data_IF_675459209551
#
_entry.id   IF_675459209551
#
_cell.length_a   1.000
_cell.length_b   1.000
_cell.length_c   1.000
_cell.angle_alpha   90.00
_cell.angle_beta   90.00
_cell.angle_gamma   90.00
#
_symmetry.space_group_name_H-M   'P 1'
#
loop_
_entity.id
_entity.type
_entity.pdbx_description
1 polymer ?
#
# COMPACT_ATOMS: atom_id res chain seq x y z
N UNK A 1 -9.11 -8.41 -3.80
CA UNK A 1 -8.82 -7.19 -3.46
C UNK A 1 -7.29 -7.20 -3.34
N UNK A 2 -5.94 -6.44 -3.14
CA UNK A 2 -4.65 -6.02 -3.50
C UNK A 2 -4.54 -5.13 -2.02
N UNK A 3 -4.37 -6.27 -0.60
CA UNK A 3 -3.15 -4.73 0.10
C UNK A 3 -1.99 -4.60 0.00
N UNK A 4 -1.94 -3.71 0.23
CA UNK A 4 -0.22 -2.82 0.12
C UNK A 4 -0.03 -2.65 1.38
N UNK A 5 1.37 -2.56 1.68
CA UNK A 5 1.74 -2.41 2.75
C UNK A 5 3.21 -1.87 2.99
N UNK A 6 3.46 -0.76 3.57
CA UNK A 6 4.94 0.04 3.69
C UNK A 6 5.26 0.17 5.04
N UNK A 7 6.15 -0.07 5.09
CA UNK A 7 7.28 -0.42 6.41
C UNK A 7 7.87 0.73 6.11
N UNK A 8 7.90 1.90 7.60
CA UNK A 8 8.86 2.91 7.48
C UNK A 8 9.79 2.48 8.88
N UNK A 9 10.71 3.12 8.68
CA UNK A 9 11.42 3.38 10.04
C UNK A 9 11.08 3.36 11.68
N UNK A 10 9.42 3.88 11.54
CA UNK A 10 8.91 3.98 12.78
C UNK A 10 7.50 3.14 13.17
N UNK A 11 6.92 2.85 11.49
CA UNK A 11 5.69 2.37 11.72
C UNK A 11 5.18 1.69 10.02
N UNK A 12 4.09 0.78 10.34
CA UNK A 12 3.55 0.65 9.18
C UNK A 12 2.67 0.96 8.83
N UNK A 13 1.82 1.43 7.31
CA UNK A 13 0.95 1.97 6.63
C UNK A 13 0.46 0.74 5.57
N UNK A 14 -0.76 0.49 5.97
CA UNK A 14 -1.30 -0.39 5.12
C UNK A 14 -2.69 -0.03 4.26
N UNK A 15 -3.23 -0.18 3.16
CA UNK A 15 -3.74 0.15 2.74
C UNK A 15 -4.84 -1.09 1.62
N UNK A 16 -6.18 -1.44 1.61
CA UNK A 16 -6.33 -2.08 0.55
C UNK A 16 -7.09 -1.43 -0.22
N UNK A 17 -7.00 -2.18 -1.43
CA UNK A 17 -7.55 -1.36 -3.36
C UNK A 17 -8.72 -2.23 -3.71
N UNK A 18 -8.99 -2.42 -4.23
CA UNK A 18 -10.04 -3.26 -5.26
C UNK A 18 -9.91 -4.38 -6.69
N UNK A 19 -8.97 -3.58 -6.77
CA UNK A 19 -8.69 -4.02 -8.51
C UNK A 19 -7.18 -3.39 -8.51
N UNK A 20 -6.70 -4.38 -9.43
CA UNK A 20 -5.04 -4.69 -9.95
C UNK A 20 -4.80 -3.28 -10.68
N UNK A 21 -5.59 -2.95 -10.95
CA UNK A 21 -4.94 -1.50 -12.00
C UNK A 21 -4.68 -0.58 -10.95
N UNK A 22 -5.39 -0.13 -9.64
CA UNK A 22 -4.97 0.53 -8.69
C UNK A 22 -3.73 0.09 -7.91
N UNK A 23 -3.48 -0.85 -8.19
CA UNK A 23 -2.39 -1.67 -7.26
C UNK A 23 -1.29 -0.92 -8.23
N UNK A 24 -1.36 -0.91 -9.45
CA UNK A 24 -0.36 -1.36 -9.93
C UNK A 24 -0.03 0.32 -10.16
N UNK A 25 -0.85 1.44 -10.31
CA UNK A 25 -1.10 2.68 -10.45
C UNK A 25 -0.40 3.46 -9.13
N UNK A 26 -0.86 2.64 -7.78
CA UNK A 26 -0.08 3.28 -6.68
C UNK A 26 1.45 2.74 -6.24
N UNK A 27 1.93 1.08 -7.27
CA UNK A 27 3.33 1.03 -7.28
C UNK A 27 4.05 2.02 -8.10
N UNK A 28 3.59 2.66 -9.11
CA UNK A 28 3.90 3.16 -10.30
C UNK A 28 4.31 4.45 -9.11
N UNK A 29 3.63 5.14 -8.77
CA UNK A 29 3.39 6.04 -7.70
C UNK A 29 4.70 6.11 -6.57
N UNK A 30 4.48 5.15 -5.76
CA UNK A 30 5.49 5.02 -4.89
C UNK A 30 7.06 4.55 -5.41
N UNK A 31 7.10 4.32 -6.26
CA UNK A 31 8.46 3.93 -6.89
C UNK A 31 8.62 5.29 -7.79
N UNK A 32 8.11 5.66 -8.21
CA UNK A 32 8.30 7.42 -8.55
C UNK A 32 8.78 8.25 -7.87
N UNK A 33 8.06 8.34 -6.63
CA UNK A 33 8.63 8.90 -5.40
C UNK A 33 9.83 8.89 -4.29
N UNK A 34 9.91 6.99 -4.66
CA UNK A 34 11.00 7.11 -4.06
C UNK A 34 12.11 7.72 -4.58
N UNK A 35 11.87 7.62 -5.81
CA UNK A 35 13.38 8.24 -6.87
C UNK A 35 13.27 9.46 -6.91
N UNK A 36 12.92 10.44 -6.15
CA UNK A 36 12.35 11.47 -6.60
C UNK A 36 12.51 12.80 -5.50
N UNK A 37 12.30 11.57 -3.89
CA UNK A 37 12.29 12.17 -2.61
C UNK A 37 10.90 12.90 -2.61
N UNK A 38 9.74 13.37 -3.11
CA UNK A 38 8.65 13.73 -2.62
C UNK A 38 8.13 13.01 -1.66
N UNK A 39 7.44 13.78 -0.97
CA UNK A 39 6.52 12.57 -0.16
C UNK A 39 5.06 11.86 -1.09
N UNK A 40 4.89 10.55 -0.81
CA UNK A 40 3.88 9.72 -0.86
C UNK A 40 2.32 10.33 -0.46
N UNK A 41 1.58 10.26 -1.05
CA UNK A 41 -0.29 10.28 -0.22
C UNK A 41 -0.45 8.84 -0.81
N UNK A 42 -0.67 8.19 0.30
CA UNK A 42 -0.78 6.47 0.48
C UNK A 42 -1.68 6.51 1.42
N UNK A 43 -3.38 6.32 0.40
CA UNK A 43 -4.43 6.42 1.68
C UNK A 43 -4.50 7.76 2.11
N UNK A 44 -4.96 8.07 3.21
CA UNK A 44 -4.64 9.24 3.86
C UNK A 44 -3.48 9.66 4.79
N UNK A 45 -2.31 8.83 4.35
CA UNK A 45 -1.51 9.15 5.11
C UNK A 45 -0.39 9.78 4.05
N UNK A 46 0.13 10.70 4.61
CA UNK A 46 1.56 11.71 4.01
C UNK A 46 2.73 10.63 4.56
N UNK A 47 3.04 9.67 3.58
CA UNK A 47 4.79 9.00 3.78
C UNK A 47 5.70 9.43 2.97
N UNK A 48 7.22 9.82 3.71
CA UNK A 48 8.12 10.54 2.98
C UNK A 48 9.04 9.50 2.83
N UNK A 49 9.19 9.04 1.75
CA UNK A 49 10.08 8.20 0.71
C UNK A 49 11.55 7.50 1.42
N UNK A 50 11.92 9.03 1.77
CA UNK A 50 13.29 8.52 2.80
C UNK A 50 13.41 7.23 3.74
N UNK A 51 11.82 7.33 4.83
CA UNK A 51 11.59 6.81 5.76
C UNK A 51 11.18 5.11 5.22
N UNK A 52 11.01 4.74 3.27
CA UNK A 52 10.33 3.40 3.21
C UNK A 52 11.43 2.73 3.19
N UNK A 53 10.82 1.85 3.57
CA UNK A 53 12.09 0.40 4.14
C UNK A 53 11.79 -0.81 3.28
N UNK A 54 10.41 -1.00 2.53
CA UNK A 54 10.01 -2.03 1.89
C UNK A 54 8.81 -1.40 1.97
N UNK A 55 8.22 -2.74 0.74
CA UNK A 55 6.59 -2.04 0.13
C UNK A 55 6.56 -3.62 -0.46
N UNK A 56 5.28 -3.85 0.35
CA UNK A 56 4.45 -5.58 0.07
C UNK A 56 3.45 -4.88 -0.72
N UNK A 57 2.88 -6.03 -1.52
CA UNK A 57 2.06 -6.51 -2.09
C UNK A 57 1.06 -7.84 -1.94
N UNK A 58 0.01 -7.72 -1.14
CA UNK A 58 -0.59 -8.89 -0.88
C UNK A 58 -1.75 -9.09 -1.73
N UNK A 59 -2.29 -10.39 -2.40
CA UNK A 59 -3.65 -10.46 -2.76
C UNK A 59 -4.18 -10.94 -1.58
N UNK A 60 -5.55 -10.49 -1.21
CA UNK A 60 -6.21 -10.64 -0.86
C UNK A 60 -7.50 -11.07 -0.89
N UNK A 61 -8.15 -12.31 -0.60
CA UNK A 61 -9.55 -12.51 -0.70
C UNK A 61 -10.87 -12.20 0.18
N UNK A 62 -11.53 -11.49 -0.32
CA UNK A 62 -12.63 -11.27 0.55
C UNK A 62 -13.28 -12.30 1.68
N UNK A 63 -12.52 -12.14 2.83
CA UNK A 63 -13.51 -13.10 3.60
C UNK A 63 -15.25 -13.04 4.18
N UNK A 64 -15.88 -13.84 3.49
CA UNK A 64 -17.30 -13.82 2.95
C UNK A 64 -17.44 -14.36 4.78
N UNK A 65 -17.60 -13.75 5.71
CA UNK A 65 -18.08 -14.61 7.05
C UNK A 65 -19.53 -14.85 6.91
N UNK A 66 -20.03 -15.64 6.38
CA UNK A 66 -21.32 -16.61 6.01
C UNK A 66 -21.39 -17.90 6.27
N UNK A 67 -20.15 -18.20 7.71
CA UNK A 67 -20.80 -19.62 8.26
C UNK A 67 -21.77 -18.94 9.33
N UNK A 68 -23.00 -19.33 9.25
CA UNK A 68 -23.91 -19.61 10.31
C UNK A 68 -24.05 -21.23 10.09
N UNK A 69 -23.50 -21.69 10.93
CA UNK A 69 -24.22 -23.07 11.36
C UNK A 69 -24.30 -23.15 12.86
#
# INVERSE_FOLDING_TARGET
MVKITLWTDTHRVEIVVNTDSEALELQRKIRSQMSNGHTVLFGDNLVNPKYIRLVGFERVQEVNNDSKI
#
